data_IF_243167925095
#
_entry.id   IF_243167925095
#
_cell.length_a   1.000
_cell.length_b   1.000
_cell.length_c   1.000
_cell.angle_alpha   90.00
_cell.angle_beta   90.00
_cell.angle_gamma   90.00
#
_symmetry.space_group_name_H-M   'P 1'
#
loop_
_entity.id
_entity.type
_entity.pdbx_description
1 polymer ?
#
# COMPACT_ATOMS: atom_id res chain seq x y z
N UNK A 1 -30.52 -19.10 6.78
CA UNK A 1 -29.58 -19.07 5.62
C UNK A 1 -29.01 -17.61 4.88
N UNK A 2 -29.98 -16.54 4.98
CA UNK A 2 -29.31 -15.14 4.68
C UNK A 2 -28.97 -14.30 5.67
N UNK A 3 -29.47 -14.47 7.28
CA UNK A 3 -27.89 -13.80 7.85
C UNK A 3 -27.07 -14.49 8.25
N UNK A 4 -26.86 -15.71 7.79
CA UNK A 4 -24.99 -16.24 7.55
C UNK A 4 -24.74 -15.80 6.25
N UNK A 5 -25.32 -15.58 5.53
CA UNK A 5 -24.58 -14.83 4.28
C UNK A 5 -24.74 -13.07 4.20
N UNK A 6 -25.17 -12.44 5.11
CA UNK A 6 -25.28 -11.28 5.69
C UNK A 6 -23.99 -11.35 6.39
N UNK A 7 -23.79 -11.81 7.35
CA UNK A 7 -22.66 -12.18 8.36
C UNK A 7 -21.18 -11.87 7.45
N UNK A 8 -21.12 -12.62 6.68
CA UNK A 8 -20.11 -13.42 6.08
C UNK A 8 -19.89 -11.88 4.65
N UNK A 9 -20.93 -11.69 4.36
CA UNK A 9 -20.45 -10.75 3.08
C UNK A 9 -20.24 -9.49 4.14
N UNK A 10 -20.45 -8.97 5.12
CA UNK A 10 -20.21 -8.01 5.91
C UNK A 10 -18.77 -7.51 6.53
N UNK A 11 -18.77 -8.97 7.11
CA UNK A 11 -17.26 -9.71 7.75
C UNK A 11 -16.22 -9.25 6.38
N UNK A 12 -16.45 -9.64 5.19
CA UNK A 12 -15.84 -9.81 4.16
C UNK A 12 -15.07 -8.50 3.82
N UNK A 13 -16.10 -7.65 3.59
CA UNK A 13 -15.99 -6.22 3.20
C UNK A 13 -14.99 -5.07 4.21
N UNK A 14 -15.55 -5.78 5.45
CA UNK A 14 -14.68 -5.00 6.54
C UNK A 14 -13.31 -5.67 6.37
N UNK A 15 -13.00 -6.81 6.17
CA UNK A 15 -11.56 -7.22 5.71
C UNK A 15 -10.99 -6.43 4.67
N UNK A 16 -11.65 -6.39 3.54
CA UNK A 16 -11.55 -5.79 2.52
C UNK A 16 -10.84 -4.46 2.25
N UNK A 17 -11.25 -3.96 3.57
CA UNK A 17 -11.36 -2.51 3.64
C UNK A 17 -10.36 -1.78 4.41
N UNK A 18 -10.54 -2.76 5.29
CA UNK A 18 -8.89 -3.12 5.85
C UNK A 18 -7.21 -3.08 5.65
N UNK A 19 -7.88 -3.76 4.41
CA UNK A 19 -6.80 -4.18 3.07
C UNK A 19 -5.99 -3.12 2.58
N UNK A 20 -7.36 -2.95 1.98
CA UNK A 20 -7.34 -1.76 0.83
C UNK A 20 -6.31 -0.39 2.02
N UNK A 21 -6.80 -0.08 2.97
CA UNK A 21 -5.90 0.65 4.05
C UNK A 21 -4.80 0.39 4.05
N UNK A 22 -4.53 -0.66 4.46
CA UNK A 22 -3.23 -0.77 4.78
C UNK A 22 -2.21 -1.13 3.53
N UNK A 23 -2.78 -1.43 1.94
CA UNK A 23 -2.10 -1.00 0.67
C UNK A 23 -1.51 0.50 0.72
N UNK A 24 -2.87 0.73 0.73
CA UNK A 24 -2.77 2.28 0.40
C UNK A 24 -1.44 2.96 1.35
N UNK A 25 -1.19 2.58 2.95
CA UNK A 25 -0.04 3.27 3.75
C UNK A 25 0.68 2.88 3.52
N UNK A 26 0.88 1.35 3.02
CA UNK A 26 2.21 0.97 1.97
C UNK A 26 2.82 1.21 1.36
N UNK A 27 2.18 1.38 0.34
CA UNK A 27 2.37 2.53 -1.40
C UNK A 27 2.67 3.55 -0.87
N UNK A 28 2.00 4.04 -0.13
CA UNK A 28 2.64 5.87 0.42
C UNK A 28 4.11 5.84 1.04
N UNK A 29 4.33 4.91 2.20
CA UNK A 29 5.19 4.55 2.57
C UNK A 29 6.05 4.76 1.79
N UNK A 30 6.27 3.24 1.27
CA UNK A 30 7.35 3.25 -0.82
C UNK A 30 7.62 4.06 -1.17
N UNK A 31 6.04 5.07 -1.54
CA UNK A 31 6.97 6.34 -2.37
C UNK A 31 7.28 7.23 -1.72
N UNK A 32 7.36 7.58 -0.22
CA UNK A 32 8.21 8.62 0.40
C UNK A 32 9.43 8.00 0.60
N UNK A 33 9.70 6.67 0.84
CA UNK A 33 11.11 6.60 0.70
C UNK A 33 11.78 6.47 -0.40
N UNK A 34 11.43 6.16 -1.22
CA UNK A 34 12.04 6.29 -2.75
C UNK A 34 12.19 7.87 -2.76
N UNK A 35 11.30 8.88 -2.78
CA UNK A 35 11.40 10.12 -2.78
C UNK A 35 12.98 10.46 -1.74
N UNK A 36 12.94 10.04 -0.89
CA UNK A 36 14.04 10.40 0.23
C UNK A 36 15.71 9.85 -0.01
N UNK A 37 15.23 8.35 -0.90
CA UNK A 37 16.55 7.58 -1.23
C UNK A 37 16.81 8.54 -2.85
N UNK A 38 15.90 8.82 -3.55
CA UNK A 38 16.03 9.60 -4.66
C UNK A 38 16.89 10.87 -4.71
N UNK A 39 16.72 11.61 -3.54
CA UNK A 39 17.50 12.76 -3.38
C UNK A 39 18.53 12.64 -2.53
N UNK A 40 18.41 11.73 -1.54
CA UNK A 40 19.96 10.87 -1.22
C UNK A 40 21.19 10.24 -2.64
N UNK A 41 20.65 9.80 -3.70
CA UNK A 41 21.42 9.49 -4.69
C UNK A 41 21.53 10.43 -5.59
N UNK A 42 21.08 11.57 -5.48
CA UNK A 42 20.99 12.56 -7.00
C UNK A 42 21.76 12.26 -7.64
N UNK A 43 23.32 12.19 -7.14
CA UNK A 43 24.69 11.90 -8.08
C UNK A 43 24.76 11.21 -8.25
N UNK A 44 24.09 9.70 -7.78
CA UNK A 44 23.90 8.72 -8.94
C UNK A 44 23.24 8.43 -9.28
N UNK A 45 22.51 9.46 -9.64
CA UNK A 45 20.99 9.46 -10.90
C UNK A 45 19.88 8.50 -9.78
N UNK A 46 19.74 8.71 -8.44
CA UNK A 46 18.63 8.31 -8.18
C UNK A 46 18.55 6.73 -7.99
N UNK A 47 17.42 6.49 -7.19
CA UNK A 47 16.89 4.90 -7.12
C UNK A 47 17.31 4.50 -8.29
N UNK A 48 17.25 4.21 -9.43
CA UNK A 48 17.07 4.35 -10.64
C UNK A 48 18.19 4.28 -11.49
N UNK A 49 19.58 5.25 -10.79
CA UNK A 49 20.51 5.99 -11.47
C UNK A 49 21.35 5.03 -12.29
N UNK A 50 21.26 3.30 -12.11
CA UNK A 50 21.95 2.23 -12.67
C UNK A 50 20.39 1.46 -13.78
N UNK A 51 21.11 1.96 -14.93
CA UNK A 51 20.57 0.77 -15.78
C UNK A 51 21.75 0.27 -16.71
#
# INVERSE_FOLDING_TARGET
LQAVLEIITTETACALDLLADQATQMQTAILQHRMVLDDLLAEEGGVCGKL
#
